data_IF_529423632090
#
_entry.id   IF_529423632090
#
_cell.length_a   1.000
_cell.length_b   1.000
_cell.length_c   1.000
_cell.angle_alpha   90.00
_cell.angle_beta   90.00
_cell.angle_gamma   90.00
#
_symmetry.space_group_name_H-M   'P 1'
#
loop_
_entity.id
_entity.type
_entity.pdbx_description
1 polymer ?
#
# COMPACT_ATOMS: atom_id res chain seq x y z
N UNK A 1 -2.73 66.61 -38.26
CA UNK A 1 -2.07 65.85 -38.87
C UNK A 1 -1.17 64.62 -38.02
N UNK A 2 -0.61 63.79 -38.32
CA UNK A 2 -0.51 62.75 -38.08
C UNK A 2 -1.21 62.08 -37.49
N UNK A 3 -1.06 60.92 -38.70
CA UNK A 3 -1.52 59.05 -38.81
C UNK A 3 -1.99 57.92 -38.20
N UNK A 4 -3.20 57.91 -38.17
CA UNK A 4 -3.74 56.28 -39.23
C UNK A 4 -2.95 55.33 -38.95
N UNK A 5 -3.98 54.31 -38.16
CA UNK A 5 -4.23 53.16 -38.42
C UNK A 5 -5.51 52.38 -38.44
N UNK A 6 -6.18 52.05 -39.36
CA UNK A 6 -6.69 51.37 -39.91
C UNK A 6 -7.50 50.05 -38.82
N UNK A 7 -8.57 49.90 -39.14
CA UNK A 7 -9.57 48.76 -39.40
C UNK A 7 -9.52 47.29 -38.91
N UNK A 8 -10.56 47.35 -38.31
CA UNK A 8 -11.48 46.25 -38.52
C UNK A 8 -10.91 45.04 -39.29
N UNK A 9 -11.36 43.81 -38.64
CA UNK A 9 -11.41 42.31 -38.68
C UNK A 9 -10.73 41.51 -37.81
N UNK A 10 -11.43 40.84 -36.69
CA UNK A 10 -11.67 39.53 -36.51
C UNK A 10 -12.40 38.88 -35.56
N UNK A 11 -13.85 38.45 -35.08
CA UNK A 11 -14.12 37.53 -36.13
C UNK A 11 -12.98 35.77 -35.70
N UNK A 12 -14.19 34.77 -35.05
CA UNK A 12 -13.52 33.74 -34.42
C UNK A 12 -12.72 33.70 -32.97
N UNK A 13 -13.24 32.64 -31.80
CA UNK A 13 -13.41 31.47 -31.96
C UNK A 13 -14.37 31.71 -30.29
N UNK A 14 -15.34 31.80 -30.25
CA UNK A 14 -16.53 30.54 -29.60
C UNK A 14 -16.04 29.61 -28.54
N UNK A 15 -16.85 29.27 -27.73
CA UNK A 15 -17.24 28.42 -27.33
C UNK A 15 -16.84 27.64 -26.19
N UNK A 16 -15.61 28.55 -25.06
CA UNK A 16 -14.57 28.03 -24.37
C UNK A 16 -15.26 27.87 -22.38
N UNK A 17 -15.86 29.46 -22.49
CA UNK A 17 -15.87 29.84 -21.04
C UNK A 17 -17.60 29.34 -20.28
N UNK A 18 -18.47 29.04 -21.23
CA UNK A 18 -20.22 28.62 -20.63
C UNK A 18 -20.28 26.93 -20.81
N UNK A 19 -19.21 26.13 -21.19
CA UNK A 19 -19.20 24.63 -21.26
C UNK A 19 -18.78 24.43 -19.48
N UNK A 20 -18.57 24.98 -18.77
CA UNK A 20 -18.04 23.80 -17.25
C UNK A 20 -18.99 24.29 -16.75
N UNK A 21 -20.48 24.80 -16.68
CA UNK A 21 -21.31 24.72 -15.71
C UNK A 21 -22.60 24.63 -16.34
N UNK A 22 -22.47 23.83 -17.51
CA UNK A 22 -23.49 23.16 -17.54
C UNK A 22 -23.95 21.69 -17.86
N UNK A 23 -22.51 21.06 -17.54
CA UNK A 23 -22.85 19.32 -17.44
C UNK A 23 -22.79 19.46 -15.77
N UNK A 24 -23.82 20.59 -15.43
CA UNK A 24 -23.79 20.36 -13.83
C UNK A 24 -25.33 20.02 -13.74
N UNK A 25 -26.11 20.19 -14.39
CA UNK A 25 -27.78 19.24 -14.45
C UNK A 25 -27.90 19.30 -15.86
N UNK A 26 -28.24 17.78 -16.00
CA UNK A 26 -29.46 16.91 -16.38
C UNK A 26 -29.04 15.72 -16.65
N UNK A 27 -29.89 14.86 -16.18
CA UNK A 27 -30.41 13.28 -16.06
C UNK A 27 -29.09 12.36 -15.77
N UNK A 28 -29.26 12.53 -14.86
CA UNK A 28 -29.53 10.86 -14.37
C UNK A 28 -30.93 10.15 -13.58
N UNK A 29 -31.66 9.56 -13.86
CA UNK A 29 -32.77 9.30 -13.77
C UNK A 29 -32.15 8.38 -12.88
N UNK A 30 -33.15 8.15 -11.74
CA UNK A 30 -32.90 7.56 -10.29
C UNK A 30 -31.97 6.10 -10.66
N UNK A 31 -31.33 6.73 -9.95
CA UNK A 31 -30.42 4.87 -9.19
C UNK A 31 -29.88 5.50 -8.39
N UNK A 32 -30.26 5.47 -7.00
CA UNK A 32 -29.83 5.19 -5.87
C UNK A 32 -28.41 3.62 -5.92
N UNK A 33 -27.59 4.35 -6.16
CA UNK A 33 -26.54 3.60 -6.26
C UNK A 33 -26.52 3.15 -5.17
N UNK A 34 -26.72 2.19 -5.02
CA UNK A 34 -26.90 1.02 -3.68
C UNK A 34 -25.34 1.15 -3.12
N UNK A 35 -25.03 2.08 -1.86
CA UNK A 35 -24.01 1.82 -0.79
C UNK A 35 -23.93 0.60 0.01
N UNK A 36 -22.99 -0.35 -0.72
CA UNK A 36 -22.62 -2.15 -0.91
C UNK A 36 -22.51 -2.76 -1.68
N UNK A 37 -21.74 -2.08 -3.19
CA UNK A 37 -21.03 -2.76 -3.77
C UNK A 37 -20.09 -3.08 -3.10
N UNK A 38 -19.04 -4.19 -3.25
CA UNK A 38 -17.50 -4.32 -2.89
C UNK A 38 -17.41 -3.99 -4.01
N UNK A 39 -16.24 -2.74 -3.85
CA UNK A 39 -15.58 -2.54 -4.92
C UNK A 39 -14.17 -3.29 -5.29
N UNK A 40 -14.59 -4.11 -6.68
CA UNK A 40 -13.77 -5.00 -7.17
C UNK A 40 -12.37 -4.90 -7.69
N UNK A 41 -12.04 -3.63 -7.53
CA UNK A 41 -10.95 -3.36 -7.69
C UNK A 41 -10.18 -4.37 -7.81
N UNK A 42 -9.31 -5.25 -8.48
CA UNK A 42 -8.15 -5.66 -8.24
C UNK A 42 -6.94 -5.30 -7.44
N UNK A 43 -7.07 -6.30 -6.62
CA UNK A 43 -5.93 -6.09 -5.73
C UNK A 43 -4.63 -6.04 -6.46
N UNK A 44 -3.82 -4.90 -6.69
CA UNK A 44 -2.54 -5.04 -7.08
C UNK A 44 -1.30 -5.42 -6.14
N UNK A 45 -0.88 -6.42 -5.76
CA UNK A 45 0.30 -7.06 -5.04
C UNK A 45 1.67 -6.82 -5.64
N UNK A 46 3.01 -6.41 -4.50
CA UNK A 46 4.42 -5.92 -4.65
C UNK A 46 4.89 -6.75 -3.77
N UNK A 47 5.36 -8.15 -4.18
CA UNK A 47 6.51 -8.43 -3.36
C UNK A 47 7.68 -7.69 -3.20
N UNK A 48 8.12 -7.68 -1.68
CA UNK A 48 9.29 -6.66 -1.45
C UNK A 48 10.01 -7.39 -0.83
N UNK A 49 10.12 -8.53 -0.33
CA UNK A 49 10.83 -9.38 0.11
C UNK A 49 10.28 -11.03 -0.12
N UNK A 50 11.46 -11.53 -1.03
CA UNK A 50 10.19 -12.62 -1.36
C UNK A 50 11.41 -14.27 -0.74
N UNK A 51 10.70 -15.44 -0.40
CA UNK A 51 11.37 -16.58 0.68
C UNK A 51 12.87 -16.05 1.22
N UNK A 52 13.22 -15.06 1.80
CA UNK A 52 14.14 -14.84 2.42
C UNK A 52 14.73 -16.04 3.59
N UNK A 53 15.57 -16.81 3.32
CA UNK A 53 16.14 -17.55 4.89
C UNK A 53 16.59 -16.76 6.19
N UNK A 54 16.18 -17.21 7.34
CA UNK A 54 17.15 -16.38 8.22
C UNK A 54 17.04 -17.30 9.27
N UNK A 55 17.96 -17.06 9.85
CA UNK A 55 18.41 -18.04 11.07
C UNK A 55 19.37 -17.48 12.67
N UNK A 56 19.04 -17.93 13.48
CA UNK A 56 20.52 -17.10 14.68
C UNK A 56 19.23 -16.99 15.67
N UNK A 57 19.51 -15.79 16.54
CA UNK A 57 18.33 -15.40 17.72
C UNK A 57 18.21 -13.91 17.37
N UNK A 58 18.36 -13.22 16.34
CA UNK A 58 17.40 -12.19 15.93
C UNK A 58 17.98 -11.63 14.55
N UNK A 59 17.16 -11.11 14.03
CA UNK A 59 17.61 -10.98 12.23
C UNK A 59 15.94 -9.56 11.92
N UNK A 60 16.94 -8.85 11.33
CA UNK A 60 16.18 -7.64 10.56
C UNK A 60 16.04 -7.21 9.17
N UNK A 61 15.45 -7.70 8.69
CA UNK A 61 15.06 -7.21 7.05
C UNK A 61 14.50 -5.62 6.89
N UNK A 62 14.99 -5.00 5.82
CA UNK A 62 14.22 -3.85 5.19
C UNK A 62 13.32 -4.20 4.68
N UNK A 63 12.40 -3.34 4.29
CA UNK A 63 11.61 -3.47 2.79
C UNK A 63 11.11 -1.41 3.00
N UNK A 64 10.80 -1.34 1.91
CA UNK A 64 9.88 -0.04 1.09
C UNK A 64 8.51 0.08 1.00
N UNK A 65 7.71 0.74 1.07
CA UNK A 65 6.27 0.91 0.62
C UNK A 65 6.53 2.47 -0.33
N UNK A 66 6.15 1.88 -1.40
CA UNK A 66 6.48 2.70 -2.48
C UNK A 66 4.87 3.84 -2.65
N UNK A 67 5.08 4.29 -3.35
CA UNK A 67 3.89 5.48 -3.72
C UNK A 67 2.43 4.33 -4.55
N UNK A 68 1.04 3.95 -3.77
CA UNK A 68 0.30 3.46 -4.33
C UNK A 68 0.08 1.88 -3.76
N UNK A 69 0.77 2.05 -2.73
CA UNK A 69 0.76 1.01 -1.72
C UNK A 69 0.39 1.61 -0.58
N UNK A 70 -0.35 0.77 0.46
CA UNK A 70 -0.23 0.82 1.64
C UNK A 70 -0.44 -0.06 2.43
N UNK A 71 -0.73 -1.50 2.19
CA UNK A 71 -1.28 -2.68 2.88
C UNK A 71 -0.14 -4.20 2.85
N UNK A 72 0.42 -4.91 4.04
CA UNK A 72 1.18 -4.87 4.29
C UNK A 72 0.79 -6.55 4.42
N UNK A 73 1.04 -7.45 3.90
CA UNK A 73 0.99 -8.90 3.94
C UNK A 73 2.71 -9.80 4.64
N UNK A 74 2.55 -10.21 5.14
CA UNK A 74 4.04 -10.98 5.54
C UNK A 74 4.08 -12.33 5.74
N UNK A 75 4.37 -13.25 5.50
CA UNK A 75 4.11 -14.73 5.79
C UNK A 75 5.45 -15.31 6.56
N UNK A 76 5.40 -16.09 7.29
CA UNK A 76 6.55 -16.90 7.69
C UNK A 76 6.62 -18.22 7.80
N UNK A 77 7.39 -18.78 7.36
CA UNK A 77 7.35 -20.69 7.55
C UNK A 77 8.61 -20.47 8.62
N UNK A 78 7.95 -20.96 9.89
CA UNK A 78 9.07 -21.80 10.72
C UNK A 78 9.86 -22.87 10.48
N UNK A 79 10.92 -22.84 10.30
CA UNK A 79 11.87 -24.23 10.30
C UNK A 79 12.62 -24.75 11.18
N UNK A 80 12.56 -23.67 12.58
CA UNK A 80 13.34 -24.41 13.94
C UNK A 80 12.16 -25.12 14.97
N UNK A 81 12.84 -25.49 15.97
CA UNK A 81 12.20 -26.55 16.65
C UNK A 81 11.79 -25.74 18.15
N UNK A 82 11.25 -24.65 17.69
CA UNK A 82 10.41 -23.73 18.98
C UNK A 82 10.29 -22.11 18.72
N UNK A 83 9.12 -21.52 18.73
CA UNK A 83 8.54 -20.57 18.52
C UNK A 83 9.60 -18.95 18.52
N UNK A 84 9.10 -18.39 17.65
CA UNK A 84 9.88 -17.06 17.42
C UNK A 84 8.85 -16.25 17.48
N UNK A 85 9.16 -14.72 17.96
CA UNK A 85 8.57 -13.70 17.67
C UNK A 85 8.98 -13.11 16.06
N UNK A 86 7.77 -11.81 16.47
CA UNK A 86 8.45 -10.61 14.85
C UNK A 86 7.62 -9.73 15.69
N UNK A 87 8.30 -8.69 14.86
CA UNK A 87 7.36 -7.36 15.03
C UNK A 87 7.82 -6.49 13.97
N UNK A 88 6.57 -5.46 13.28
CA UNK A 88 6.81 -4.73 12.04
C UNK A 88 7.06 -3.64 12.60
N UNK A 89 7.88 -2.85 12.30
CA UNK A 89 8.01 -1.26 12.74
C UNK A 89 8.32 -0.22 11.54
N UNK A 90 7.59 0.64 11.49
CA UNK A 90 7.86 1.79 10.46
C UNK A 90 8.73 2.86 11.11
N UNK A 91 10.07 3.35 10.16
CA UNK A 91 10.92 4.42 10.38
C UNK A 91 11.97 3.72 10.90
N UNK A 92 12.37 2.89 11.51
CA UNK A 92 13.86 2.36 12.36
C UNK A 92 13.04 1.32 12.19
N UNK A 93 14.35 -0.21 13.16
CA UNK A 93 13.83 -1.36 13.64
C UNK A 93 13.31 -0.90 15.21
N UNK A 94 13.28 0.10 15.79
CA UNK A 94 12.62 0.40 17.51
C UNK A 94 12.17 1.51 16.74
N UNK A 95 10.84 1.79 15.74
CA UNK A 95 10.24 2.72 15.49
C UNK A 95 8.97 2.16 15.66
N UNK A 96 7.77 3.10 15.42
CA UNK A 96 6.53 2.89 15.40
C UNK A 96 6.37 0.91 15.23
N UNK A 97 5.83 0.38 16.30
CA UNK A 97 4.89 -1.24 16.17
C UNK A 97 3.78 -0.77 14.98
N UNK A 98 3.46 -1.43 14.08
CA UNK A 98 2.48 -0.93 13.75
C UNK A 98 2.06 -3.14 13.52
N UNK A 99 2.76 -3.92 13.71
CA UNK A 99 1.58 -5.28 13.86
C UNK A 99 3.10 -6.59 14.51
N UNK A 100 2.77 -7.35 15.67
CA UNK A 100 4.05 -8.47 15.93
C UNK A 100 2.74 -9.66 16.61
N UNK A 101 3.51 -10.90 16.46
CA UNK A 101 2.78 -11.96 17.17
C UNK A 101 4.16 -12.79 17.28
N UNK A 102 3.82 -14.48 17.62
CA UNK A 102 4.38 -15.57 17.94
C UNK A 102 4.22 -16.23 16.49
N UNK A 103 5.27 -16.80 15.70
CA UNK A 103 5.28 -17.85 14.67
C UNK A 103 5.54 -19.43 15.70
N UNK A 104 4.20 -20.18 15.39
CA UNK A 104 4.77 -21.24 15.99
C UNK A 104 5.28 -22.13 15.24
N UNK A 105 6.00 -23.22 16.00
CA UNK A 105 7.94 -23.89 15.52
C UNK A 105 6.40 -25.31 14.91
N UNK A 106 5.81 -25.40 14.10
CA UNK A 106 4.83 -26.56 13.54
C UNK A 106 4.98 -26.54 12.13
N UNK A 107 6.14 -25.93 11.37
CA UNK A 107 6.17 -25.95 9.80
C UNK A 107 5.64 -24.86 9.01
N UNK A 108 4.62 -24.72 9.37
CA UNK A 108 3.36 -24.11 8.27
C UNK A 108 4.21 -22.46 8.13
N UNK A 109 3.48 -22.24 7.13
CA UNK A 109 3.52 -20.48 6.81
C UNK A 109 2.18 -20.36 7.90
N UNK A 110 2.50 -18.85 8.01
CA UNK A 110 1.65 -18.21 8.78
C UNK A 110 1.73 -16.79 8.42
N UNK A 111 0.57 -16.17 8.10
CA UNK A 111 0.59 -15.06 7.63
C UNK A 111 -0.42 -13.77 8.68
N UNK A 112 0.37 -12.85 8.34
CA UNK A 112 0.23 -11.46 9.23
C UNK A 112 -0.06 -10.21 8.28
N UNK A 113 -1.68 -9.56 8.73
CA UNK A 113 -1.35 -8.05 7.68
C UNK A 113 -1.51 -7.15 8.71
N UNK A 114 -1.28 -6.00 7.61
CA UNK A 114 -1.32 -4.60 8.54
C UNK A 114 -3.08 -4.35 8.54
N UNK A 115 -3.61 -3.84 9.75
CA UNK A 115 -5.14 -3.58 10.02
C UNK A 115 -5.40 -2.33 9.75
N UNK A 116 -4.76 -1.71 9.23
CA UNK A 116 -4.75 0.04 8.26
C UNK A 116 -3.15 0.15 7.19
N UNK A 117 -4.14 1.00 6.12
CA UNK A 117 -3.11 1.29 5.20
C UNK A 117 -2.09 2.38 5.82
N UNK A 118 -1.02 1.90 5.43
CA UNK A 118 0.33 2.54 6.02
C UNK A 118 0.99 3.57 5.10
N UNK A 119 1.09 4.38 5.11
CA UNK A 119 2.40 5.68 4.32
C UNK A 119 3.93 4.96 3.86
N UNK A 120 4.05 5.36 2.80
CA UNK A 120 5.30 5.39 1.97
C UNK A 120 6.50 5.64 2.70
N UNK A 121 7.30 5.05 2.65
CA UNK A 121 8.61 4.70 3.80
C UNK A 121 9.04 3.61 3.83
N UNK A 122 10.34 3.65 5.00
CA UNK A 122 10.83 2.65 5.42
C UNK A 122 10.47 1.57 6.66
N UNK A 123 10.49 0.43 6.40
CA UNK A 123 10.03 -0.58 7.29
C UNK A 123 10.50 -1.47 7.66
N UNK A 124 10.65 -2.08 8.95
CA UNK A 124 11.83 -2.94 9.07
C UNK A 124 11.05 -4.27 9.82
N UNK A 125 10.61 -5.47 9.60
CA UNK A 125 10.66 -6.92 10.24
C UNK A 125 11.66 -7.31 11.06
N UNK A 126 11.84 -6.89 12.35
CA UNK A 126 12.25 -7.85 13.17
C UNK A 126 12.05 -9.21 13.93
N UNK A 127 12.50 -10.15 13.90
CA UNK A 127 12.51 -11.48 14.81
C UNK A 127 13.56 -11.53 15.73
N UNK A 128 13.10 -13.03 16.57
CA UNK A 128 14.05 -12.93 17.84
C UNK A 128 13.45 -13.85 18.53
N UNK A 129 14.68 -14.92 18.95
CA UNK A 129 14.08 -16.32 19.71
C UNK A 129 15.04 -16.17 20.93
N UNK A 130 14.60 -16.86 21.94
CA UNK A 130 15.41 -16.65 23.21
C UNK A 130 16.49 -18.12 23.28
N UNK A 131 16.13 -19.26 22.30
CA UNK A 131 16.78 -20.58 21.92
C UNK A 131 17.24 -20.91 20.18
N UNK A 132 17.10 -20.00 19.51
CA UNK A 132 17.68 -19.85 18.14
C UNK A 132 16.38 -20.41 17.47
N UNK A 133 16.31 -19.86 15.95
CA UNK A 133 15.47 -19.97 15.06
C UNK A 133 15.90 -20.38 13.75
N UNK A 134 15.54 -20.87 12.91
CA UNK A 134 15.27 -20.58 11.44
C UNK A 134 13.85 -20.55 10.78
N UNK A 135 13.66 -19.95 9.91
CA UNK A 135 12.62 -19.82 8.85
C UNK A 135 12.73 -18.90 7.42
N UNK A 136 11.61 -18.68 6.85
CA UNK A 136 11.09 -18.02 5.38
C UNK A 136 10.53 -17.08 5.57
N UNK A 137 11.04 -15.70 5.05
CA UNK A 137 10.03 -14.27 5.82
C UNK A 137 9.73 -14.24 3.58
N UNK A 138 8.35 -14.12 3.84
CA UNK A 138 7.66 -13.30 2.69
C UNK A 138 7.17 -11.84 2.95
N UNK A 139 7.32 -11.09 2.37
CA UNK A 139 6.48 -9.70 2.60
C UNK A 139 6.15 -8.88 0.74
N UNK A 140 4.60 -9.15 1.28
CA UNK A 140 3.84 -8.28 -0.33
C UNK A 140 3.36 -7.26 0.39
N UNK A 141 3.18 -6.24 -0.74
CA UNK A 141 2.24 -5.08 -0.34
C UNK A 141 0.99 -5.10 -1.60
N UNK A 142 -0.11 -4.35 -0.75
CA UNK A 142 -1.25 -4.72 -1.51
C UNK A 142 -1.96 -2.69 -1.79
N UNK A 143 -2.45 -2.98 -2.29
CA UNK A 143 -3.65 -1.67 -2.71
C UNK A 143 -4.99 -1.64 -1.74
N UNK A 144 -5.11 -2.42 -1.08
CA UNK A 144 -6.57 -2.61 -0.69
C UNK A 144 -6.12 -3.54 0.49
N UNK A 145 -7.11 -3.39 1.19
CA UNK A 145 -7.47 -4.68 2.60
C UNK A 145 -7.60 -6.03 1.87
N UNK A 146 -6.54 -6.84 1.95
CA UNK A 146 -6.89 -7.96 0.83
C UNK A 146 -7.73 -9.11 2.25
#
# INVERSE_FOLDING_TARGET
MKHVRKMIVAVLVSAAVIILIYNFTSNSEGRFVKANEPRNTPSTTLTVINNEDFAGTANTHRFNIPAGFGYVKASFKNKGAKDFTFTINEGSTSGTAITSGSVPADGKEHTYYSDKALSTGSYYVSTSSAQGMSGILDVSLGTDVN
#
